data_IF_547499499075
#
_entry.id   IF_547499499075
#
_cell.length_a   1.000
_cell.length_b   1.000
_cell.length_c   1.000
_cell.angle_alpha   90.00
_cell.angle_beta   90.00
_cell.angle_gamma   90.00
#
_symmetry.space_group_name_H-M   'P 1'
#
loop_
_entity.id
_entity.type
_entity.pdbx_description
1 polymer ?
#
# COMPACT_ATOMS: atom_id res chain seq x y z
N UNK A 1 -7.86 -22.87 17.97
CA UNK A 1 -7.20 -22.59 16.59
C UNK A 1 -6.11 -23.29 16.36
N UNK A 2 -5.39 -24.06 15.40
CA UNK A 2 -4.66 -24.96 15.37
C UNK A 2 -3.16 -23.86 14.93
N UNK A 3 -2.21 -24.14 15.82
CA UNK A 3 -1.24 -22.49 15.64
C UNK A 3 -0.77 -22.59 13.95
N UNK A 4 -1.40 -23.67 12.92
CA UNK A 4 -0.38 -23.41 11.29
C UNK A 4 -1.77 -22.62 11.02
N UNK A 5 -2.98 -22.10 11.64
CA UNK A 5 -4.21 -21.16 11.19
C UNK A 5 -3.47 -19.58 11.74
N UNK A 6 -3.29 -19.60 12.87
CA UNK A 6 -2.49 -18.23 12.97
C UNK A 6 -1.48 -17.83 12.41
N UNK A 7 -0.64 -18.76 11.93
CA UNK A 7 0.49 -18.14 11.04
C UNK A 7 0.04 -18.29 10.25
N UNK A 8 -1.02 -19.11 9.29
CA UNK A 8 -1.59 -18.25 8.12
C UNK A 8 -2.10 -16.80 8.12
N UNK A 9 -2.53 -16.33 9.20
CA UNK A 9 -3.06 -15.22 9.23
C UNK A 9 -2.37 -14.20 9.40
N UNK A 10 -0.84 -14.40 10.40
CA UNK A 10 -0.12 -13.11 10.86
C UNK A 10 1.21 -12.90 9.49
N UNK A 11 1.34 -14.01 9.26
CA UNK A 11 2.23 -13.88 8.09
C UNK A 11 1.84 -12.97 6.90
N UNK A 12 0.87 -13.06 6.05
CA UNK A 12 0.65 -12.20 5.01
C UNK A 12 0.58 -10.75 5.51
N UNK A 13 -0.18 -10.38 6.62
CA UNK A 13 -0.31 -9.07 6.82
C UNK A 13 1.01 -8.78 7.50
N UNK A 14 1.80 -9.24 8.29
CA UNK A 14 3.00 -8.80 8.69
C UNK A 14 4.51 -8.25 7.73
N UNK A 15 4.40 -9.32 6.70
CA UNK A 15 5.28 -9.43 5.00
C UNK A 15 4.59 -7.95 4.09
N UNK A 16 3.61 -7.70 4.09
CA UNK A 16 2.56 -6.87 3.63
C UNK A 16 3.39 -5.16 4.65
N UNK A 17 3.54 -5.19 5.56
CA UNK A 17 3.50 -4.41 6.31
C UNK A 17 5.24 -3.42 6.27
N UNK A 18 5.93 -5.01 6.43
CA UNK A 18 7.72 -4.92 6.50
C UNK A 18 7.79 -4.28 4.97
N UNK A 19 7.25 -4.94 3.89
CA UNK A 19 7.48 -4.09 2.60
C UNK A 19 7.34 -2.89 2.30
N UNK A 20 6.01 -2.25 2.75
CA UNK A 20 5.93 -1.18 3.09
C UNK A 20 6.73 -0.24 3.73
N UNK A 21 7.45 -0.45 4.67
CA UNK A 21 8.26 0.15 5.47
C UNK A 21 9.41 0.21 4.79
N UNK A 22 10.33 -1.11 4.20
CA UNK A 22 11.84 -1.53 3.44
C UNK A 22 11.50 -0.70 2.19
N UNK A 23 10.32 -0.40 1.89
CA UNK A 23 10.23 0.16 0.44
C UNK A 23 10.17 1.90 0.54
N UNK A 24 10.05 2.19 1.88
CA UNK A 24 9.87 3.46 2.03
C UNK A 24 10.82 4.43 2.03
N UNK A 25 11.21 5.20 0.44
CA UNK A 25 11.96 6.42 0.13
C UNK A 25 12.62 5.91 -0.74
N UNK A 26 11.99 4.76 -1.57
CA UNK A 26 12.29 4.04 -3.07
C UNK A 26 12.25 5.55 -3.75
N UNK A 27 11.35 5.82 -3.46
CA UNK A 27 10.68 7.09 -4.43
C UNK A 27 12.71 8.25 -4.81
N UNK A 28 13.27 8.19 -4.00
CA UNK A 28 14.36 9.20 -4.52
C UNK A 28 15.29 8.56 -4.91
N UNK A 29 15.52 6.99 -4.43
CA UNK A 29 16.54 6.16 -5.55
C UNK A 29 16.40 6.00 -6.99
N UNK A 30 14.60 5.98 -7.40
CA UNK A 30 14.06 5.97 -8.40
C UNK A 30 14.05 7.09 -9.28
N UNK A 31 13.97 8.43 -8.87
CA UNK A 31 14.51 9.54 -9.29
C UNK A 31 15.78 9.77 -9.57
N UNK A 32 16.73 9.45 -8.84
CA UNK A 32 18.18 9.34 -9.19
C UNK A 32 18.27 8.38 -10.43
N UNK A 33 17.49 7.79 -10.89
CA UNK A 33 18.22 6.94 -12.49
C UNK A 33 18.05 8.13 -13.14
N UNK A 34 17.14 9.16 -13.03
CA UNK A 34 17.13 9.78 -14.38
C UNK A 34 17.81 11.10 -14.34
N UNK A 35 18.65 11.22 -15.47
CA UNK A 35 19.62 12.55 -15.54
C UNK A 35 18.17 14.07 -15.71
N UNK A 36 16.91 13.85 -16.63
CA UNK A 36 16.92 14.98 -16.83
C UNK A 36 15.45 15.02 -15.89
N UNK A 37 14.78 16.24 -15.74
CA UNK A 37 13.71 16.91 -14.31
C UNK A 37 13.01 16.45 -14.68
N UNK A 38 11.94 16.13 -16.03
CA UNK A 38 10.76 15.30 -16.06
C UNK A 38 10.62 13.69 -15.80
N UNK A 39 11.66 13.40 -16.49
CA UNK A 39 11.66 12.16 -16.02
C UNK A 39 11.44 11.49 -14.24
N UNK A 40 12.77 12.02 -13.58
CA UNK A 40 13.12 12.28 -12.49
C UNK A 40 11.76 12.38 -11.61
N UNK A 41 10.50 13.17 -11.91
CA UNK A 41 9.44 13.69 -11.24
C UNK A 41 8.72 12.15 -11.70
N UNK A 42 8.31 11.51 -13.07
CA UNK A 42 7.65 10.94 -13.23
C UNK A 42 8.08 9.28 -12.22
N UNK A 43 9.29 9.01 -12.36
CA UNK A 43 10.03 7.67 -11.32
C UNK A 43 9.97 8.19 -10.41
N UNK A 44 9.90 9.24 -9.65
CA UNK A 44 9.56 9.67 -8.12
C UNK A 44 8.15 9.35 -8.06
N UNK A 45 6.99 9.66 -8.97
CA UNK A 45 5.83 9.30 -9.04
C UNK A 45 5.28 7.87 -8.56
N UNK A 46 6.54 7.40 -9.91
CA UNK A 46 6.19 5.11 -9.48
C UNK A 46 6.72 5.05 -8.47
N UNK A 47 7.74 5.80 -8.01
CA UNK A 47 7.89 5.34 -6.72
C UNK A 47 7.22 5.24 -5.72
N UNK A 48 6.32 6.47 -5.45
CA UNK A 48 5.22 6.67 -4.57
C UNK A 48 4.65 5.40 -4.72
N UNK A 49 4.06 5.10 -5.53
CA UNK A 49 2.92 4.10 -5.61
C UNK A 49 3.28 2.77 -5.89
N UNK A 50 4.56 2.62 -5.77
CA UNK A 50 5.60 1.19 -5.55
C UNK A 50 5.12 0.37 -4.14
N UNK A 51 5.20 1.46 -3.27
CA UNK A 51 5.08 0.17 -2.16
C UNK A 51 3.90 -0.46 -1.32
N UNK A 52 2.87 0.52 -1.95
CA UNK A 52 1.69 0.06 -1.84
C UNK A 52 1.17 -1.10 -2.76
N UNK A 53 1.33 -0.89 -3.93
CA UNK A 53 1.28 -2.07 -5.11
C UNK A 53 1.56 -3.63 -4.75
N UNK A 54 3.23 -3.28 -4.19
CA UNK A 54 4.34 -4.10 -3.87
C UNK A 54 3.37 -4.98 -2.79
N UNK A 55 2.88 -4.67 -1.71
CA UNK A 55 2.22 -4.84 -0.74
C UNK A 55 0.80 -5.65 -1.17
N UNK A 56 -0.01 -4.71 -1.94
CA UNK A 56 -0.89 -5.64 -2.64
C UNK A 56 -0.81 -7.02 -3.55
N UNK A 57 0.49 -6.89 -4.04
CA UNK A 57 0.77 -8.14 -4.78
C UNK A 57 1.10 -9.04 -4.07
N UNK A 58 1.66 -9.19 -2.63
CA UNK A 58 2.24 -9.94 -1.71
C UNK A 58 1.13 -10.42 -1.15
N UNK A 59 -0.05 -9.70 -0.59
CA UNK A 59 -1.07 -10.03 -0.19
C UNK A 59 -1.73 -11.26 -1.15
N UNK A 60 -2.14 -10.70 -2.03
CA UNK A 60 -2.89 -11.35 -3.40
C UNK A 60 -1.48 -12.77 -3.59
N UNK A 61 -0.83 -12.80 -3.77
CA UNK A 61 0.04 -13.90 -4.53
C UNK A 61 0.03 -15.09 -2.87
N UNK A 62 0.26 -14.28 -1.37
CA UNK A 62 -0.46 -15.21 -0.46
C UNK A 62 -1.63 -15.86 -0.69
N UNK A 63 -2.76 -15.31 -1.18
CA UNK A 63 -4.28 -15.94 -1.30
C UNK A 63 -3.91 -17.09 -2.25
N UNK A 64 -3.34 -17.00 -3.67
CA UNK A 64 -3.35 -17.72 -4.44
C UNK A 64 -2.65 -19.40 -3.66
N UNK A 65 -1.21 -18.85 -3.14
CA UNK A 65 -0.50 -19.80 -2.62
C UNK A 65 -1.36 -20.74 -1.47
N UNK A 66 -2.29 -20.01 -0.83
CA UNK A 66 -2.85 -20.61 0.52
C UNK A 66 -4.43 -21.30 -0.45
N UNK A 67 -4.40 -21.54 -1.66
CA UNK A 67 -5.35 -22.02 -2.43
C UNK A 67 -5.77 -23.56 -1.87
N UNK A 68 -6.74 -24.22 -1.59
CA UNK A 68 -6.59 -24.92 -1.30
C UNK A 68 -6.63 -25.72 -0.04
N UNK A 69 -5.82 -24.96 0.88
CA UNK A 69 -5.13 -24.93 2.49
C UNK A 69 -6.53 -25.24 3.35
N UNK A 70 -6.66 -26.23 4.52
CA UNK A 70 -7.51 -25.91 5.32
C UNK A 70 -7.38 -24.49 5.97
N UNK A 71 -6.57 -23.36 5.62
CA UNK A 71 -6.41 -22.44 6.68
C UNK A 71 -6.63 -21.26 5.75
N UNK A 72 -7.25 -21.48 4.65
CA UNK A 72 -7.38 -20.27 3.33
C UNK A 72 -7.80 -19.39 4.05
N UNK A 73 -9.62 -19.49 4.62
CA UNK A 73 -10.05 -18.11 5.09
C UNK A 73 -8.99 -17.37 6.10
N UNK A 74 -8.29 -17.89 7.22
CA UNK A 74 -7.60 -17.26 8.30
C UNK A 74 -6.62 -16.78 7.45
N UNK A 75 -6.08 -16.78 6.27
CA UNK A 75 -4.84 -15.94 5.34
C UNK A 75 -5.61 -14.98 4.65
N UNK A 76 -6.78 -15.15 4.25
CA UNK A 76 -7.64 -14.19 4.04
C UNK A 76 -7.93 -12.92 4.88
N UNK A 77 -8.27 -13.28 5.83
CA UNK A 77 -8.29 -12.25 7.02
C UNK A 77 -7.37 -11.83 7.88
N UNK A 78 -6.04 -12.37 7.42
CA UNK A 78 -4.45 -11.94 7.17
C UNK A 78 -4.40 -10.42 6.17
N UNK A 79 -4.65 -11.16 4.73
CA UNK A 79 -4.56 -10.06 4.01
C UNK A 79 -5.52 -8.64 3.79
N UNK A 80 -6.89 -9.08 4.48
CA UNK A 80 -7.80 -7.82 4.81
C UNK A 80 -7.19 -7.24 5.65
N UNK A 81 -6.89 -8.01 6.93
CA UNK A 81 -6.24 -6.54 8.20
C UNK A 81 -4.84 -5.92 7.58
N UNK A 82 -4.12 -6.95 6.98
CA UNK A 82 -2.64 -6.08 6.38
C UNK A 82 -3.28 -5.02 5.30
N UNK A 83 -4.09 -5.16 3.80
CA UNK A 83 -4.28 -4.40 3.28
C UNK A 83 -5.19 -3.10 4.13
N UNK A 84 -6.28 -3.31 5.35
CA UNK A 84 -6.30 -2.20 5.89
C UNK A 84 -5.39 -1.27 6.81
N UNK A 85 -4.13 -2.00 7.14
CA UNK A 85 -3.08 -0.97 7.40
C UNK A 85 -2.43 -0.13 6.53
N UNK A 86 -2.06 -1.22 5.58
CA UNK A 86 -1.34 -0.50 4.34
C UNK A 86 -2.47 0.51 3.80
N UNK A 87 -3.48 0.80 3.50
CA UNK A 87 -4.71 1.84 3.49
C UNK A 87 -4.41 2.92 4.38
N UNK A 88 -4.71 2.86 5.67
CA UNK A 88 -4.18 3.62 6.85
C UNK A 88 -3.15 4.25 6.45
N UNK A 89 -1.43 3.17 6.57
CA UNK A 89 -0.39 4.34 6.47
C UNK A 89 -0.88 5.29 5.11
N UNK A 90 -0.92 4.73 4.19
CA UNK A 90 -1.29 5.67 3.22
C UNK A 90 -2.12 6.85 3.18
N UNK A 91 -3.21 6.93 3.79
CA UNK A 91 -3.83 8.17 4.26
C UNK A 91 -3.09 8.85 4.89
N UNK A 92 -2.41 8.47 6.30
CA UNK A 92 -2.17 8.90 7.20
C UNK A 92 -0.79 9.99 6.48
N UNK A 93 0.59 9.12 5.84
CA UNK A 93 1.22 10.12 5.03
C UNK A 93 0.84 11.01 4.30
N UNK A 94 -0.25 10.54 3.17
CA UNK A 94 -0.70 12.05 2.35
C UNK A 94 -1.31 13.30 3.36
N UNK A 95 -2.09 13.19 4.82
CA UNK A 95 -2.46 13.61 5.70
C UNK A 95 -1.43 14.32 5.86
N UNK A 96 -0.04 14.08 6.38
CA UNK A 96 0.83 14.57 6.91
C UNK A 96 1.31 15.66 6.28
N UNK A 97 1.73 15.15 4.47
CA UNK A 97 1.91 15.91 3.27
C UNK A 97 1.24 17.04 2.76
N UNK A 98 -0.35 16.51 3.00
CA UNK A 98 -1.35 17.64 2.88
C UNK A 98 -1.55 19.03 3.83
N UNK A 99 -1.11 18.25 4.88
CA UNK A 99 -1.20 19.14 6.08
C UNK A 99 -0.14 20.54 6.56
N UNK A 100 0.97 20.25 5.61
CA UNK A 100 2.34 20.82 5.71
C UNK A 100 2.20 21.78 4.19
N UNK A 101 1.28 21.81 3.43
CA UNK A 101 0.81 22.87 2.62
C UNK A 101 -0.17 23.97 2.62
N UNK A 102 -1.36 23.22 3.88
CA UNK A 102 -2.58 24.15 4.28
C UNK A 102 -2.26 25.50 4.16
N UNK A 103 -0.59 26.22 4.63
CA UNK A 103 -0.76 27.40 4.83
C UNK A 103 -0.16 28.40 3.67
N UNK A 104 0.21 27.32 2.55
CA UNK A 104 0.13 28.16 0.80
C UNK A 104 -1.10 27.86 0.34
N UNK A 105 -2.32 26.91 0.81
CA UNK A 105 -3.45 26.82 -0.51
C UNK A 105 -4.39 28.48 -0.17
N UNK A 106 -4.71 28.89 -1.43
CA UNK A 106 -5.79 29.99 -1.78
C UNK A 106 -6.88 30.00 -0.58
N UNK A 107 -7.08 30.69 0.06
CA UNK A 107 -8.15 30.54 0.57
C UNK A 107 -9.57 30.27 -0.32
N UNK A 108 -10.60 29.06 0.10
CA UNK A 108 -11.63 28.92 -1.20
C UNK A 108 -11.08 27.51 -1.32
N UNK A 109 -9.73 27.11 -1.83
CA UNK A 109 -9.72 25.41 -2.41
C UNK A 109 -9.25 24.69 -1.20
N UNK A 110 -10.00 23.56 -1.62
CA UNK A 110 -9.84 22.76 -0.77
C UNK A 110 -8.31 21.40 -1.27
N UNK A 111 -7.75 21.71 -0.04
CA UNK A 111 -6.44 20.63 0.30
C UNK A 111 -6.25 19.65 -0.69
N UNK A 112 -7.59 18.66 -0.47
CA UNK A 112 -7.86 17.56 -1.13
C UNK A 112 -7.43 17.27 -2.65
N UNK A 113 -7.35 18.71 -3.27
CA UNK A 113 -7.24 18.38 -4.52
C UNK A 113 -5.72 18.89 -5.12
N UNK A 114 -4.74 18.68 -4.25
CA UNK A 114 -3.07 18.41 -3.70
C UNK A 114 -3.21 17.44 -3.91
N UNK A 115 -3.99 16.17 -3.51
CA UNK A 115 -3.84 14.54 -2.97
C UNK A 115 -2.77 13.94 -4.11
N UNK A 116 -2.14 13.39 -3.88
CA UNK A 116 -0.61 12.69 -5.09
C UNK A 116 -1.42 11.72 -5.49
N UNK A 117 -2.08 11.26 -7.18
CA UNK A 117 -2.45 10.70 -7.84
C UNK A 117 -1.44 9.27 -8.05
N UNK A 118 -0.81 9.20 -7.46
CA UNK A 118 0.04 7.74 -7.11
C UNK A 118 0.12 7.69 -6.53
N UNK A 119 0.11 8.01 -5.03
CA UNK A 119 -0.38 7.56 -3.90
C UNK A 119 -1.79 6.98 -3.28
N UNK A 120 -2.59 7.62 -4.32
CA UNK A 120 -4.01 7.11 -4.60
C UNK A 120 -4.11 6.38 -5.30
N UNK A 121 -3.56 5.68 -6.62
CA UNK A 121 -2.82 4.76 -7.33
C UNK A 121 -2.97 3.67 -6.50
N UNK A 122 -1.69 3.45 -6.01
CA UNK A 122 -1.40 2.76 -4.63
C UNK A 122 -2.35 2.49 -3.43
N UNK A 123 -2.88 3.27 -3.03
CA UNK A 123 -3.80 2.74 -1.75
C UNK A 123 -4.75 2.33 -2.40
N UNK A 124 -5.15 2.41 -3.63
CA UNK A 124 -6.77 2.31 -4.67
C UNK A 124 -6.86 0.55 -4.85
N UNK A 125 -5.24 0.24 -5.45
CA UNK A 125 -4.68 -1.14 -5.51
C UNK A 125 -4.82 -2.49 -4.59
N UNK A 126 -4.38 -1.51 -3.35
CA UNK A 126 -4.19 -2.59 -2.25
C UNK A 126 -5.46 -2.39 -1.36
N UNK A 127 -6.64 -1.61 -1.97
CA UNK A 127 -8.13 -1.92 -1.37
C UNK A 127 -8.62 -2.61 -2.11
N UNK A 128 -8.65 -2.49 -3.40
CA UNK A 128 -9.23 -3.41 -4.44
C UNK A 128 -8.44 -5.29 -3.82
N UNK A 129 -7.18 -5.29 -3.76
CA UNK A 129 -6.44 -6.32 -3.19
C UNK A 129 -7.38 -6.92 -1.77
N UNK A 130 -7.59 -6.27 -0.58
CA UNK A 130 -8.62 -6.45 0.85
C UNK A 130 -9.95 -6.76 -0.28
N UNK A 131 -10.16 -6.44 -0.75
CA UNK A 131 -12.09 -6.56 -1.57
C UNK A 131 -11.77 -8.13 -1.99
N UNK A 132 -11.12 -8.35 -2.93
CA UNK A 132 -10.48 -9.80 -2.97
C UNK A 132 -10.09 -10.62 -1.95
N UNK A 133 -9.77 -10.31 -0.86
CA UNK A 133 -9.01 -10.68 0.39
C UNK A 133 -10.90 -11.51 1.23
N UNK A 134 -11.76 -10.68 1.40
CA UNK A 134 -13.03 -10.44 1.71
C UNK A 134 -13.85 -11.49 1.12
N UNK A 135 -13.94 -11.23 -0.09
CA UNK A 135 -14.41 -13.26 -0.87
C UNK A 135 -13.55 -13.97 -0.59
N UNK A 136 -12.32 -14.01 -0.06
CA UNK A 136 -11.79 -15.61 0.33
C UNK A 136 -11.83 -15.50 1.75
N UNK A 137 -12.23 -15.03 2.56
CA UNK A 137 -12.55 -14.97 4.24
C UNK A 137 -13.42 -15.86 4.37
#
# INVERSE_FOLDING_TARGET
MTASKVFLAVIPAAMMIVVLVFMAGIEHWLAALSKTGQAKLMLGRIGLALPYATAAAIGTLFLFASNGAAGVKAAGWGVVSGSGVVVAIAVLREGVRLSGITGEVPAGQSVFGYADPATMLGASTTFLAGVFALRVA
#
